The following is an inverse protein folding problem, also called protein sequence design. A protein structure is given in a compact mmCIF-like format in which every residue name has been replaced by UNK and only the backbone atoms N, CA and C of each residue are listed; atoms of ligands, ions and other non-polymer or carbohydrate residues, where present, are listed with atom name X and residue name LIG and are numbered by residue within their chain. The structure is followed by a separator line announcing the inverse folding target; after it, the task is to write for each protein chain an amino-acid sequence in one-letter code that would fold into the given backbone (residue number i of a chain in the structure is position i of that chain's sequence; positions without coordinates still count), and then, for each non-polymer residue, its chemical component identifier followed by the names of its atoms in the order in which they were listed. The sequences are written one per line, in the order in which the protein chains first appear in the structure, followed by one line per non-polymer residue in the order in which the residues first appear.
data_IF_286816745610
#
_entry.id   IF_286816745610
#
_cell.length_a   1.000
_cell.length_b   1.000
_cell.length_c   1.000
_cell.angle_alpha   90.00
_cell.angle_beta   90.00
_cell.angle_gamma   90.00
#
_symmetry.space_group_name_H-M   'P 1'
#
loop_
_entity.id
_entity.type
_entity.pdbx_description
1 polymer ?
#
# COMPACT_ATOMS: atom_id res chain seq x y z
N UNK A 1 -24.76 -12.68 6.79
CA UNK A 1 -24.56 -11.32 6.92
C UNK A 1 -25.16 -10.09 5.45
N UNK A 2 -26.11 -9.55 5.86
CA UNK A 2 -26.68 -8.76 4.96
C UNK A 2 -25.25 -7.84 4.57
N UNK A 3 -24.68 -7.84 3.31
CA UNK A 3 -24.39 -7.05 2.63
C UNK A 3 -24.41 -5.21 2.65
N UNK A 4 -24.33 -4.45 4.16
CA UNK A 4 -24.59 -3.38 4.53
C UNK A 4 -24.92 -2.27 3.39
N UNK A 5 -25.37 -2.02 2.38
CA UNK A 5 -24.93 -0.90 1.01
C UNK A 5 -25.31 0.01 1.91
N UNK A 6 -24.61 1.35 2.13
CA UNK A 6 -24.48 2.93 2.82
C UNK A 6 -24.73 3.44 1.80
N UNK A 7 -25.28 4.31 1.11
CA UNK A 7 -24.55 5.42 0.22
C UNK A 7 -25.01 7.02 0.63
N UNK A 8 -23.33 7.71 0.76
CA UNK A 8 -23.30 9.16 1.65
C UNK A 8 -21.95 9.58 0.94
N UNK A 9 -21.64 10.50 1.52
CA UNK A 9 -20.40 11.29 0.38
C UNK A 9 -19.50 11.06 1.39
N UNK A 10 -19.32 10.72 2.69
CA UNK A 10 -18.17 10.38 3.41
C UNK A 10 -19.07 9.59 4.69
N UNK A 11 -18.13 8.93 4.91
CA UNK A 11 -18.40 7.43 5.75
C UNK A 11 -17.23 6.57 6.52
N UNK A 12 -17.55 7.02 7.87
CA UNK A 12 -16.45 6.25 8.57
C UNK A 12 -16.97 4.56 8.84
N UNK A 13 -16.32 3.76 8.62
CA UNK A 13 -16.47 2.47 9.21
C UNK A 13 -15.59 1.69 10.01
N UNK A 14 -16.39 1.61 10.99
CA UNK A 14 -15.40 0.67 12.34
C UNK A 14 -15.62 -0.71 11.75
N UNK A 15 -15.34 -1.76 11.43
CA UNK A 15 -15.54 -3.32 11.04
C UNK A 15 -15.18 -3.97 11.74
N UNK A 16 -15.67 -4.63 12.71
CA UNK A 16 -14.77 -5.61 13.96
C UNK A 16 -15.69 -7.23 13.28
N UNK A 17 -14.90 -8.38 13.22
CA UNK A 17 -14.85 -9.73 12.70
C UNK A 17 -15.34 -9.61 11.44
N UNK A 18 -15.22 -9.11 10.28
CA UNK A 18 -15.68 -9.17 8.82
C UNK A 18 -15.10 -10.48 8.13
N UNK A 19 -15.92 -11.25 7.79
CA UNK A 19 -15.57 -11.99 6.72
C UNK A 19 -15.12 -11.35 5.60
N UNK A 20 -16.52 -10.68 4.73
CA UNK A 20 -16.22 -9.84 3.26
C UNK A 20 -16.70 -8.37 4.13
N UNK A 21 -16.20 -7.39 3.31
CA UNK A 21 -16.73 -6.05 3.65
C UNK A 21 -17.00 -5.56 1.95
N UNK A 22 -17.72 -4.72 1.47
CA UNK A 22 -17.88 -4.35 0.45
C UNK A 22 -18.49 -2.92 0.46
N UNK A 23 -17.78 -1.45 -0.22
CA UNK A 23 -18.55 -0.20 0.13
C UNK A 23 -18.15 0.46 -1.33
N UNK A 24 -18.76 1.46 -1.23
CA UNK A 24 -19.00 2.32 -2.67
C UNK A 24 -19.39 3.56 -1.97
N UNK A 25 -18.75 4.72 -2.38
CA UNK A 25 -18.72 6.00 -1.67
C UNK A 25 -17.79 7.52 -2.34
N UNK A 26 -18.31 8.67 -2.20
CA UNK A 26 -17.51 9.33 -2.90
C UNK A 26 -16.01 9.94 -1.96
N UNK A 27 -16.29 9.52 -0.67
CA UNK A 27 -15.25 9.12 0.54
C UNK A 27 -15.46 8.27 1.19
N UNK A 28 -14.36 7.53 1.68
CA UNK A 28 -14.42 7.03 2.96
C UNK A 28 -13.68 6.47 3.87
N UNK A 29 -13.80 6.55 5.23
CA UNK A 29 -12.43 5.75 5.97
C UNK A 29 -12.64 4.56 6.60
N UNK A 30 -12.15 3.34 6.64
CA UNK A 30 -12.41 1.81 7.04
C UNK A 30 -10.95 1.71 8.34
N UNK A 31 -11.56 1.68 9.02
CA UNK A 31 -10.80 0.95 10.01
C UNK A 31 -11.00 -0.99 10.59
N UNK A 32 -10.57 -1.72 10.32
CA UNK A 32 -10.75 -2.83 10.39
C UNK A 32 -10.03 -3.78 10.57
N UNK A 33 -11.15 -4.73 11.79
CA UNK A 33 -10.77 -5.23 12.98
C UNK A 33 -10.91 -6.83 13.05
N UNK A 34 -10.10 -7.81 12.56
CA UNK A 34 -10.42 -9.13 12.66
C UNK A 34 -10.41 -9.63 11.18
N UNK A 35 -10.25 -10.81 10.57
CA UNK A 35 -10.10 -11.38 9.32
C UNK A 35 -10.35 -11.43 8.35
N UNK A 36 -10.82 -10.70 7.19
CA UNK A 36 -11.34 -9.42 6.71
C UNK A 36 -10.83 -9.66 4.81
N UNK A 37 -11.70 -9.71 4.09
CA UNK A 37 -11.87 -9.82 2.51
C UNK A 37 -12.47 -8.10 2.39
N UNK A 38 -12.03 -7.41 1.75
CA UNK A 38 -12.79 -5.76 1.72
C UNK A 38 -12.18 -6.04 0.36
N UNK A 39 -13.55 -5.49 -0.62
CA UNK A 39 -13.62 -4.04 -2.01
C UNK A 39 -13.99 -2.53 -2.06
N UNK A 40 -13.35 -2.15 -2.48
CA UNK A 40 -13.95 -0.42 -2.08
C UNK A 40 -13.42 0.45 -3.12
N UNK A 41 -14.34 0.96 -3.40
CA UNK A 41 -14.94 1.86 -4.88
C UNK A 41 -15.05 3.37 -4.27
N UNK A 42 -13.89 4.00 -4.48
CA UNK A 42 -14.44 6.09 -4.54
C UNK A 42 -13.75 6.75 -4.51
N UNK A 43 -13.77 7.82 -4.41
CA UNK A 43 -12.46 9.37 -5.37
C UNK A 43 -11.75 9.28 -3.84
N UNK A 44 -11.65 8.98 -2.52
CA UNK A 44 -10.69 9.00 -1.86
C UNK A 44 -10.96 7.77 -0.76
N UNK A 45 -9.96 7.04 0.01
CA UNK A 45 -10.36 5.88 1.26
C UNK A 45 -8.93 6.26 2.12
N UNK A 46 -9.33 5.99 3.38
CA UNK A 46 -8.26 5.78 4.22
C UNK A 46 -8.68 4.16 4.62
N UNK A 47 -7.93 3.36 4.91
CA UNK A 47 -7.80 1.70 5.37
C UNK A 47 -6.82 1.73 6.51
N UNK A 48 -7.43 1.49 7.71
CA UNK A 48 -6.28 1.58 8.80
C UNK A 48 -6.88 -0.11 8.95
N UNK A 49 -6.18 -1.00 8.82
CA UNK A 49 -5.94 -2.75 8.91
C UNK A 49 -5.44 -2.98 10.30
N UNK A 50 -5.79 -3.29 11.39
CA UNK A 50 -5.15 -4.15 12.54
C UNK A 50 -5.14 -5.44 12.53
N UNK A 51 -5.70 -6.24 11.56
CA UNK A 51 -5.36 -7.81 11.36
C UNK A 51 -5.46 -8.38 10.17
N UNK A 52 -5.33 -9.91 9.92
CA UNK A 52 -4.78 -10.47 8.29
C UNK A 52 -6.49 -9.84 7.39
N UNK A 53 -5.90 -8.97 6.36
CA UNK A 53 -6.76 -8.42 5.38
C UNK A 53 -6.74 -9.15 3.70
N UNK A 54 -7.27 -9.08 3.26
CA UNK A 54 -6.95 -9.11 1.63
C UNK A 54 -7.70 -8.20 0.98
N UNK A 55 -7.59 -7.58 0.35
CA UNK A 55 -7.88 -5.90 0.44
C UNK A 55 -7.89 -5.93 -1.79
N UNK A 56 -8.94 -5.41 -2.11
CA UNK A 56 -8.70 -4.70 -3.44
C UNK A 56 -9.71 -3.40 -3.53
N UNK A 57 -8.64 -2.55 -4.20
CA UNK A 57 -9.44 -1.26 -3.98
C UNK A 57 -9.01 -0.24 -5.26
N UNK A 58 -9.93 0.76 -5.47
CA UNK A 58 -10.09 1.48 -6.52
C UNK A 58 -10.57 2.85 -6.19
N UNK A 59 -9.84 4.15 -6.66
CA UNK A 59 -9.98 5.51 -6.04
C UNK A 59 -8.93 6.63 -7.15
N UNK A 60 -9.15 7.50 -6.83
CA UNK A 60 -8.03 8.85 -7.04
C UNK A 60 -7.08 8.89 -6.08
N UNK A 61 -7.35 8.75 -4.73
CA UNK A 61 -6.62 8.52 -4.09
C UNK A 61 -6.75 7.82 -2.83
N UNK A 62 -5.57 6.74 -2.08
CA UNK A 62 -5.24 5.87 -0.80
C UNK A 62 -4.80 6.36 0.06
N UNK A 63 -4.83 5.79 1.23
CA UNK A 63 -3.84 6.18 2.52
C UNK A 63 -4.38 4.58 3.08
N UNK A 64 -3.34 3.85 2.97
CA UNK A 64 -3.06 2.59 3.89
C UNK A 64 -2.39 2.81 4.95
N UNK A 65 -2.96 2.22 6.00
CA UNK A 65 -2.13 1.76 7.20
C UNK A 65 -2.30 0.83 7.62
N UNK A 66 -1.12 -0.21 7.78
CA UNK A 66 -1.25 -1.19 7.76
C UNK A 66 -0.47 -2.59 9.28
N UNK A 67 -0.94 -2.65 9.98
CA UNK A 67 -0.50 -2.90 11.49
C UNK A 67 -0.64 -4.57 11.43
N UNK A 68 -1.02 -5.27 10.83
CA UNK A 68 -1.19 -6.78 10.51
C UNK A 68 -0.81 -7.33 9.12
N UNK A 69 -0.95 -8.62 9.22
CA UNK A 69 -0.76 -9.53 7.85
C UNK A 69 -2.00 -8.83 6.25
N UNK A 70 -1.46 -8.34 5.64
CA UNK A 70 -2.21 -7.86 4.20
C UNK A 70 -1.58 -8.57 3.36
N UNK A 71 -2.41 -8.83 2.19
CA UNK A 71 -2.33 -8.54 1.04
C UNK A 71 -3.32 -7.57 0.08
N UNK A 72 -2.96 -6.81 -0.67
CA UNK A 72 -3.20 -5.14 -1.24
C UNK A 72 -3.29 -5.16 -2.54
N UNK A 73 -4.30 -5.18 -3.03
CA UNK A 73 -4.52 -4.48 -4.60
C UNK A 73 -4.81 -3.48 -4.52
N UNK A 74 -4.46 -2.66 -5.47
CA UNK A 74 -5.20 -1.43 -5.26
C UNK A 74 -4.48 -0.89 -6.81
N UNK A 75 -5.42 0.34 -7.46
CA UNK A 75 -4.84 1.03 -8.25
C UNK A 75 -5.62 2.68 -7.97
N UNK A 76 -5.18 3.50 -8.36
CA UNK A 76 -5.24 5.11 -8.27
C UNK A 76 -4.09 6.28 -8.39
N UNK A 77 -4.87 7.27 -8.57
CA UNK A 77 -3.37 8.41 -9.04
C UNK A 77 -2.74 8.71 -7.97
N UNK A 78 -2.70 8.07 -6.52
CA UNK A 78 -1.63 8.93 -5.49
C UNK A 78 -2.34 7.59 -4.52
N UNK A 79 -0.91 6.63 -4.03
CA UNK A 79 -0.72 5.84 -2.76
C UNK A 79 -0.15 6.51 -1.67
N UNK A 80 -0.51 6.30 -0.63
CA UNK A 80 0.78 6.22 0.61
C UNK A 80 0.54 4.89 1.45
N UNK A 81 1.40 4.44 1.69
CA UNK A 81 1.14 3.19 1.99
C UNK A 81 1.92 3.38 3.27
N UNK A 82 1.67 2.95 4.62
CA UNK A 82 2.38 3.21 5.68
C UNK A 82 2.46 1.32 6.37
N UNK A 83 3.36 0.14 5.87
CA UNK A 83 3.46 -0.69 6.49
C UNK A 83 4.11 -1.00 7.86
N UNK A 84 3.48 -1.73 8.61
CA UNK A 84 4.40 -2.27 9.98
C UNK A 84 4.34 -3.77 10.23
N UNK A 85 4.23 -4.66 8.81
CA UNK A 85 4.00 -6.43 9.65
C UNK A 85 3.60 -6.71 8.34
N UNK A 86 4.46 -8.20 8.01
CA UNK A 86 4.23 -8.65 7.01
C UNK A 86 3.00 -8.63 5.97
N UNK A 87 3.91 -8.01 4.85
CA UNK A 87 2.61 -7.07 4.00
C UNK A 87 2.61 -7.37 2.33
N UNK A 88 2.23 -7.59 1.58
CA UNK A 88 2.20 -7.59 0.07
C UNK A 88 1.19 -6.73 -0.30
N UNK A 89 2.06 -6.02 -1.23
CA UNK A 89 1.41 -4.89 -2.45
C UNK A 89 1.69 -4.99 -3.82
N UNK A 90 0.59 -4.97 -4.20
CA UNK A 90 0.59 -5.02 -5.58
C UNK A 90 -0.28 -3.52 -5.82
N UNK A 91 0.52 -2.29 -6.09
CA UNK A 91 -0.46 -1.30 -6.72
C UNK A 91 -0.10 -0.51 -8.53
N UNK A 92 -0.89 0.22 -8.63
CA UNK A 92 -0.59 0.80 -9.76
C UNK A 92 -0.90 2.38 -9.49
N UNK A 93 -0.15 3.56 -10.28
CA UNK A 93 -0.23 4.68 -9.51
C UNK A 93 0.54 6.08 -10.40
N UNK A 94 0.03 7.44 -10.34
CA UNK A 94 1.30 8.10 -10.79
C UNK A 94 2.11 8.47 -9.77
N UNK A 95 2.04 8.14 -8.00
CA UNK A 95 2.61 8.81 -7.41
C UNK A 95 2.72 7.45 -6.19
N UNK A 96 3.30 6.81 -5.99
CA UNK A 96 3.82 6.50 -4.66
C UNK A 96 4.54 6.72 -3.35
N UNK A 97 3.82 6.56 -1.93
CA UNK A 97 5.11 6.77 -1.26
C UNK A 97 4.93 5.81 -0.35
N UNK A 98 6.04 4.63 -0.01
CA UNK A 98 5.99 3.86 1.17
C UNK A 98 7.02 4.17 2.25
N UNK A 99 6.07 3.81 3.51
CA UNK A 99 7.03 3.47 4.63
C UNK A 99 6.76 2.50 4.77
N UNK A 100 7.83 1.41 5.10
CA UNK A 100 8.15 0.43 5.27
C UNK A 100 8.85 -0.16 6.63
N UNK A 101 8.21 -0.42 7.43
CA UNK A 101 8.75 -0.77 8.84
C UNK A 101 8.53 -2.38 9.63
N UNK A 102 8.34 -3.53 8.78
CA UNK A 102 8.24 -4.28 9.13
C UNK A 102 8.31 -5.18 7.54
N UNK A 103 8.47 -6.58 7.93
CA UNK A 103 8.66 -7.50 5.97
C UNK A 103 7.76 -7.13 5.37
N UNK A 104 7.92 -6.62 3.92
CA UNK A 104 6.82 -6.92 2.94
C UNK A 104 7.79 -7.15 1.76
N UNK A 105 6.73 -7.28 0.52
CA UNK A 105 7.22 -7.79 -0.69
C UNK A 105 5.84 -6.66 -1.47
N UNK A 106 6.85 -5.71 -1.91
CA UNK A 106 6.07 -4.91 -2.88
C UNK A 106 6.27 -4.88 -4.76
N UNK A 107 5.50 -4.57 -5.02
CA UNK A 107 5.39 -4.95 -6.66
C UNK A 107 4.52 -3.81 -7.03
N UNK A 108 5.12 -2.66 -7.33
CA UNK A 108 4.20 -1.11 -7.75
C UNK A 108 5.20 -0.81 -9.31
N UNK A 109 4.44 0.01 -9.87
CA UNK A 109 4.44 0.96 -11.18
C UNK A 109 3.84 2.33 -10.80
N UNK A 110 4.56 3.64 -10.75
CA UNK A 110 4.08 4.37 -11.22
C UNK A 110 4.95 5.27 -12.10
N UNK A 111 4.76 7.26 -12.06
CA UNK A 111 5.35 7.94 -12.55
C UNK A 111 6.60 8.66 -11.50
N UNK A 112 6.37 8.38 -10.25
CA UNK A 112 7.18 8.37 -9.29
C UNK A 112 7.29 8.02 -8.12
N UNK A 113 7.94 7.42 -7.53
CA UNK A 113 8.21 6.37 -6.31
C UNK A 113 9.14 7.11 -5.22
N UNK A 114 8.28 7.10 -3.64
CA UNK A 114 8.99 7.14 -2.60
C UNK A 114 9.18 6.15 -1.98
N UNK A 115 10.28 5.34 -1.19
CA UNK A 115 10.17 4.51 -0.52
C UNK A 115 11.55 4.94 0.87
N UNK A 116 10.86 4.29 2.04
CA UNK A 116 11.22 4.60 2.90
C UNK A 116 11.37 3.20 3.90
N UNK A 117 12.71 3.05 4.11
CA UNK A 117 12.75 0.79 4.41
C UNK A 117 13.40 0.80 5.54
N UNK A 118 12.64 0.23 6.63
CA UNK A 118 13.49 0.37 7.52
C UNK A 118 13.60 -1.39 8.21
N UNK A 119 13.30 -2.28 7.30
CA UNK A 119 13.39 -3.60 7.49
C UNK A 119 13.26 -4.56 6.54
N UNK A 120 13.69 -5.66 6.56
CA UNK A 120 13.39 -7.00 5.60
C UNK A 120 12.53 -6.71 4.34
N UNK A 121 12.93 -6.23 3.42
CA UNK A 121 12.12 -5.65 2.11
C UNK A 121 12.35 -6.28 0.57
N UNK A 122 11.73 -6.59 0.24
CA UNK A 122 11.80 -7.20 -1.28
C UNK A 122 11.05 -5.96 -2.13
N UNK A 123 11.28 -5.26 -3.08
CA UNK A 123 10.65 -4.43 -3.54
C UNK A 123 11.16 -4.77 -5.45
N UNK A 124 10.40 -5.08 -6.36
CA UNK A 124 9.89 -4.76 -7.85
C UNK A 124 9.51 -3.31 -8.15
N UNK A 125 9.52 -2.51 -8.66
CA UNK A 125 9.05 -0.90 -9.31
C UNK A 125 9.71 -0.99 -10.30
N UNK A 126 8.84 -0.28 -10.91
CA UNK A 126 9.22 0.67 -12.37
C UNK A 126 8.62 1.91 -12.26
N UNK A 127 9.11 2.93 -12.56
CA UNK A 127 9.27 4.73 -12.69
C UNK A 127 9.77 5.27 -13.54
N UNK A 128 9.58 6.65 -13.59
CA UNK A 128 10.49 7.81 -14.33
C UNK A 128 11.49 8.04 -12.95
N UNK A 129 11.01 8.27 -12.04
CA UNK A 129 11.61 8.68 -10.61
C UNK A 129 11.52 7.77 -9.49
N UNK A 130 12.82 7.59 -8.81
CA UNK A 130 12.77 6.87 -7.57
C UNK A 130 13.65 7.82 -6.61
N UNK A 131 13.54 7.82 -5.43
CA UNK A 131 13.68 8.06 -4.01
C UNK A 131 13.38 7.13 -3.13
N UNK A 132 15.03 5.96 -2.66
CA UNK A 132 15.01 4.94 -1.57
C UNK A 132 15.75 6.15 -0.26
N UNK A 133 15.39 5.50 0.12
CA UNK A 133 16.14 5.34 1.76
C UNK A 133 16.39 4.65 2.61
N UNK A 134 16.97 3.10 2.45
CA UNK A 134 17.13 2.25 3.08
C UNK A 134 17.95 1.69 4.29
N UNK A 135 17.34 1.53 5.15
CA UNK A 135 18.10 1.81 6.97
C UNK A 135 18.84 0.20 7.10
N UNK A 136 18.07 -1.44 6.33
CA UNK A 136 18.31 -2.02 6.90
C UNK A 136 17.98 -3.52 5.64
N UNK A 137 18.21 -4.32 5.79
CA UNK A 137 18.27 -5.50 4.59
C UNK A 137 16.90 -5.13 3.93
N UNK A 138 17.19 -4.69 2.53
CA UNK A 138 16.55 -4.64 1.44
C UNK A 138 17.17 -5.55 0.15
N UNK A 139 16.71 -6.36 -0.37
CA UNK A 139 16.66 -6.42 -1.97
C UNK A 139 15.98 -5.75 -2.82
N UNK A 140 16.40 -4.81 -3.56
CA UNK A 140 15.49 -3.75 -4.49
C UNK A 140 15.90 -4.58 -5.81
N UNK A 141 14.53 -4.71 -6.85
CA UNK A 141 15.00 -4.24 -8.19
C UNK A 141 13.81 -3.06 -8.87
N UNK A 142 14.58 -2.17 -9.00
CA UNK A 142 14.60 -1.17 -9.55
C UNK A 142 14.57 -0.91 -11.68
N UNK A 143 13.26 -0.65 -11.71
CA UNK A 143 13.93 0.40 -13.24
C UNK A 143 13.59 1.71 -13.16
N UNK A 144 14.27 2.78 -13.80
CA UNK A 144 13.36 4.20 -13.82
C UNK A 144 14.76 5.18 -14.37
N UNK A 145 14.50 6.23 -14.95
CA UNK A 145 15.39 6.83 -15.78
C UNK A 145 15.94 7.57 -14.72
N UNK A 146 15.80 7.62 -13.55
CA UNK A 146 16.28 8.35 -12.49
C UNK A 146 16.33 7.65 -10.92
N UNK A 147 17.36 7.33 -10.58
CA UNK A 147 17.27 7.56 -8.81
C UNK A 147 17.95 8.32 -8.36
N UNK A 148 17.51 8.34 -6.93
CA UNK A 148 18.49 8.99 -5.64
C UNK A 148 18.31 7.74 -4.50
N UNK A 149 19.40 6.95 -3.99
CA UNK A 149 19.58 5.98 -3.01
C UNK A 149 20.56 6.74 -1.71
N UNK A 150 19.86 6.51 -0.54
CA UNK A 150 20.72 6.48 0.87
C UNK A 150 20.30 5.18 1.23
N UNK A 151 21.31 4.76 1.57
CA UNK A 151 21.52 3.30 2.18
C UNK A 151 22.63 3.31 3.24
N UNK A 152 22.22 2.74 4.68
CA UNK A 152 22.91 2.51 5.67
C UNK A 152 23.23 1.29 6.10
N UNK A 153 23.02 0.03 5.71
CA UNK A 153 23.25 -1.47 6.38
C UNK A 153 23.52 -2.23 5.39
N UNK A 154 23.81 -3.68 5.26
CA UNK A 154 24.37 -4.04 3.60
C UNK A 154 22.16 -4.81 3.30
N UNK A 155 22.23 -3.44 2.01
CA UNK A 155 20.96 -3.99 0.84
C UNK A 155 21.99 -4.64 0.00
N UNK A 156 20.99 -5.19 -0.75
CA UNK A 156 20.84 -5.89 -2.35
C UNK A 156 20.08 -4.90 -3.47
N UNK A 157 20.69 -3.84 -4.01
CA UNK A 157 20.33 -3.03 -5.21
C UNK A 157 20.77 -3.85 -6.24
N UNK A 158 19.76 -3.78 -7.13
CA UNK A 158 19.94 -3.48 -8.44
C UNK A 158 18.72 -3.10 -9.26
N UNK A 159 19.83 -1.59 -10.05
CA UNK A 159 18.97 -0.52 -10.45
C UNK A 159 19.15 -0.90 -11.81
N UNK A 160 18.38 -0.76 -12.50
CA UNK A 160 18.65 -0.20 -14.17
C UNK A 160 18.36 0.91 -14.59
N UNK A 161 18.79 2.17 -15.59
CA UNK A 161 18.84 2.85 -15.96
C UNK A 161 18.00 2.61 -17.26
N UNK A 162 16.59 3.01 -18.09
CA UNK A 162 16.25 3.36 -19.29
C UNK A 162 16.53 4.11 -20.09
#
# INVERSE_FOLDING_TARGET
MDPATVTSKTHIYVIMDPATVTSKSESHIHVIMGLATVTSKSESHIHVIMDPATMASKSESHIYVIMGPATVASKSESHIYVIMDLTTVASKSESHIYVIMGPATVASKSESHIYVIMDLTTVASKSESHIHVIMDLATMASKSESHIYVIMDPATVASKSE
#
